data_IF_226031168838
#
_entry.id   IF_226031168838
#
_cell.length_a   1.000
_cell.length_b   1.000
_cell.length_c   1.000
_cell.angle_alpha   90.00
_cell.angle_beta   90.00
_cell.angle_gamma   90.00
#
_symmetry.space_group_name_H-M   'P 1'
#
loop_
_entity.id
_entity.type
_entity.pdbx_description
1 polymer ?
#
# COMPACT_ATOMS: atom_id res chain seq x y z
N UNK A 1 -3.66 -8.53 5.55
CA UNK A 1 -4.07 -8.08 4.43
C UNK A 1 -5.20 -6.92 4.95
N UNK A 2 -4.68 -5.57 5.00
CA UNK A 2 -5.75 -4.62 5.11
C UNK A 2 -6.60 -3.66 4.07
N UNK A 3 -7.52 -4.35 3.20
CA UNK A 3 -8.59 -3.02 2.20
C UNK A 3 -9.36 -2.07 2.76
N UNK A 4 -9.28 -0.99 2.04
CA UNK A 4 -10.11 0.04 2.25
C UNK A 4 -10.48 1.20 1.02
N UNK A 5 -11.45 1.30 1.99
CA UNK A 5 -11.83 2.60 0.88
C UNK A 5 -11.10 3.68 0.85
N UNK A 6 -9.98 4.61 0.25
CA UNK A 6 -9.26 6.02 0.70
C UNK A 6 -9.78 6.92 -0.08
N UNK A 7 -10.64 8.37 0.67
CA UNK A 7 -10.74 9.53 -0.21
C UNK A 7 -9.66 10.43 -0.16
N UNK A 8 -9.08 10.76 -1.42
CA UNK A 8 -8.10 11.73 -1.58
C UNK A 8 -8.27 12.96 -1.64
N UNK A 9 -7.17 13.52 -0.94
CA UNK A 9 -7.38 15.09 -1.05
C UNK A 9 -7.91 15.97 -2.46
N UNK A 10 -8.04 14.94 -3.44
CA UNK A 10 -8.95 16.04 -4.88
C UNK A 10 -10.20 15.33 -4.46
N UNK A 11 -10.68 14.93 -3.80
CA UNK A 11 -12.12 14.23 -3.46
C UNK A 11 -12.21 12.70 -4.09
N UNK A 12 -11.48 12.29 -4.63
CA UNK A 12 -11.56 10.97 -5.32
C UNK A 12 -11.73 9.67 -4.33
N UNK A 13 -12.64 9.33 -4.83
CA UNK A 13 -12.14 7.64 -3.44
C UNK A 13 -11.46 5.98 -4.49
N UNK A 14 -10.73 5.57 -4.04
CA UNK A 14 -9.73 4.54 -4.73
C UNK A 14 -10.22 3.63 -3.65
N UNK A 15 -10.69 2.59 -3.94
CA UNK A 15 -10.12 0.78 -3.53
C UNK A 15 -8.68 0.80 -3.24
N UNK A 16 -8.48 0.78 -2.10
CA UNK A 16 -6.72 0.30 -2.21
C UNK A 16 -6.64 -0.91 -0.81
N UNK A 17 -4.92 -1.26 -0.85
CA UNK A 17 -4.23 -1.88 0.30
C UNK A 17 -4.09 -1.01 1.66
N UNK A 18 -4.08 -1.42 2.77
CA UNK A 18 -3.39 -0.29 3.61
C UNK A 18 -2.06 -1.11 4.20
N UNK A 19 -1.19 -1.24 3.87
CA UNK A 19 0.09 -1.72 4.52
C UNK A 19 0.38 -1.31 5.68
N UNK A 20 1.26 -2.25 6.13
CA UNK A 20 2.18 -1.82 7.55
C UNK A 20 1.07 -1.27 8.68
N UNK A 21 0.00 -1.47 8.79
CA UNK A 21 -0.76 -1.06 10.02
C UNK A 21 -1.82 -1.88 10.63
N UNK A 22 -1.77 -1.95 11.90
CA UNK A 22 -2.43 -3.01 13.17
C UNK A 22 -3.98 -2.93 12.71
N UNK A 23 -4.89 -3.71 12.55
CA UNK A 23 -6.13 -3.51 12.30
C UNK A 23 -6.68 -3.00 13.10
N UNK A 24 -6.45 -3.27 14.42
CA UNK A 24 -6.75 -2.95 15.78
C UNK A 24 -6.88 -0.97 15.98
N UNK A 25 -6.39 -0.58 15.46
CA UNK A 25 -5.48 0.73 15.47
C UNK A 25 -6.28 1.84 14.64
N UNK A 26 -6.72 0.85 13.60
CA UNK A 26 -7.19 1.85 12.29
C UNK A 26 -8.63 2.06 12.50
N UNK A 27 -9.14 3.02 11.87
CA UNK A 27 -10.51 4.12 12.41
C UNK A 27 -10.78 4.74 10.70
N UNK A 28 -11.95 4.69 10.96
CA UNK A 28 -12.71 5.82 9.49
C UNK A 28 -12.01 7.44 9.80
N UNK A 29 -11.50 7.77 8.93
CA UNK A 29 -10.75 9.43 9.08
C UNK A 29 -9.37 8.98 9.41
N UNK A 30 -8.56 8.04 9.87
CA UNK A 30 -7.03 8.34 9.80
C UNK A 30 -6.51 8.57 8.65
N UNK A 31 -6.02 9.61 8.93
CA UNK A 31 -4.88 10.32 7.98
C UNK A 31 -3.76 9.43 7.23
N UNK A 32 -3.84 8.71 5.91
CA UNK A 32 -2.77 7.70 4.95
C UNK A 32 -1.85 8.32 4.00
N UNK A 33 -0.87 7.98 3.61
CA UNK A 33 0.26 8.35 2.58
C UNK A 33 0.44 7.46 1.63
N UNK A 34 0.18 7.81 0.10
CA UNK A 34 0.25 6.89 -0.71
C UNK A 34 1.94 6.36 -1.21
N UNK A 35 2.09 5.30 -1.10
CA UNK A 35 3.50 4.75 -1.83
C UNK A 35 2.97 4.20 -2.69
N UNK A 36 4.02 3.96 -3.86
CA UNK A 36 3.98 3.15 -5.18
C UNK A 36 5.18 2.06 -4.77
N UNK A 37 4.60 0.54 -5.30
CA UNK A 37 5.01 -0.18 -4.91
C UNK A 37 5.12 -1.58 -6.31
N UNK A 38 6.48 -2.13 -6.58
CA UNK A 38 6.48 -2.95 -7.66
C UNK A 38 5.99 -4.45 -7.05
N UNK A 39 4.44 -4.82 -8.36
CA UNK A 39 4.00 -6.21 -7.03
C UNK A 39 4.80 -7.02 -8.30
N UNK A 40 5.25 -7.98 -7.16
CA UNK A 40 6.64 -9.02 -7.36
C UNK A 40 5.48 -10.73 -7.79
N UNK A 41 6.24 -11.51 -8.22
CA UNK A 41 5.66 -13.02 -8.65
C UNK A 41 5.38 -13.46 -7.03
N UNK A 42 4.91 -13.64 -6.45
CA UNK A 42 4.50 -14.30 -5.13
C UNK A 42 4.48 -12.74 -3.94
N UNK A 43 3.78 -11.91 -4.05
CA UNK A 43 3.18 -10.36 -2.80
C UNK A 43 2.58 -10.97 -2.04
N UNK A 44 3.72 -11.75 -1.02
CA UNK A 44 4.02 -11.59 0.60
C UNK A 44 4.93 -10.25 0.80
N UNK A 45 4.65 -9.30 0.83
CA UNK A 45 5.92 -7.84 1.16
C UNK A 45 6.19 -7.93 2.21
N UNK A 46 7.72 -8.76 1.92
CA UNK A 46 8.77 -9.32 2.90
C UNK A 46 9.93 -8.74 1.95
N UNK A 47 10.58 -7.55 2.07
CA UNK A 47 11.85 -6.76 1.53
C UNK A 47 13.00 -7.36 1.50
N UNK A 48 13.89 -6.60 0.14
CA UNK A 48 15.33 -7.25 -0.16
C UNK A 48 15.70 -8.42 -0.78
N UNK A 49 15.74 -8.38 -1.99
CA UNK A 49 16.66 -8.95 -2.52
C UNK A 49 17.27 -7.96 -3.57
N UNK A 50 18.65 -7.90 -2.85
CA UNK A 50 19.54 -7.22 -3.94
C UNK A 50 20.57 -8.29 -5.39
N UNK A 51 19.44 -8.51 -6.55
CA UNK A 51 19.90 -9.26 -7.75
C UNK A 51 19.04 -8.35 -8.70
N UNK A 52 20.00 -8.07 -9.35
CA UNK A 52 19.92 -7.51 -10.41
C UNK A 52 18.85 -8.12 -11.41
N UNK A 53 17.82 -8.41 -11.03
CA UNK A 53 16.68 -9.24 -12.28
C UNK A 53 16.26 -8.28 -12.51
N UNK A 54 15.62 -7.93 -13.69
CA UNK A 54 14.33 -7.01 -14.01
C UNK A 54 13.26 -7.14 -13.08
N UNK A 55 12.89 -6.38 -12.18
CA UNK A 55 11.52 -6.81 -11.83
C UNK A 55 10.21 -5.96 -12.70
N UNK A 56 9.50 -7.53 -13.70
CA UNK A 56 8.54 -6.72 -14.25
C UNK A 56 7.36 -6.90 -13.87
N UNK A 57 7.48 -6.31 -12.47
CA UNK A 57 6.25 -5.89 -11.58
C UNK A 57 5.47 -4.72 -11.87
N UNK A 58 4.35 -4.94 -11.88
CA UNK A 58 3.18 -3.86 -12.40
C UNK A 58 3.37 -2.69 -10.61
N UNK A 59 3.59 -1.39 -11.39
CA UNK A 59 3.66 -0.64 -10.49
C UNK A 59 1.99 -0.11 -9.50
N UNK A 60 1.58 -0.18 -8.77
CA UNK A 60 0.29 -0.36 -7.91
C UNK A 60 0.86 0.54 -6.34
N UNK A 61 0.22 1.32 -6.06
CA UNK A 61 -0.62 2.21 -5.32
C UNK A 61 -0.96 1.44 -4.43
N UNK A 62 0.08 1.56 -3.05
CA UNK A 62 -0.48 1.23 -1.45
C UNK A 62 -0.47 2.57 -0.71
N UNK A 63 -1.52 2.30 0.60
CA UNK A 63 -1.15 3.38 1.45
C UNK A 63 -1.04 2.61 3.03
N UNK A 64 0.30 4.03 3.63
CA UNK A 64 0.19 3.68 5.06
C UNK A 64 -0.41 4.55 5.71
N UNK A 65 -0.27 4.40 7.47
CA UNK A 65 -0.91 5.56 7.88
C UNK A 65 0.62 5.89 9.03
N UNK A 66 0.07 7.43 8.47
CA UNK A 66 1.10 8.51 9.68
C UNK A 66 2.30 8.44 9.53
N UNK A 67 3.28 9.13 9.05
CA UNK A 67 4.88 9.48 9.55
C UNK A 67 4.34 10.79 10.50
#
# INVERSE_FOLDING_TARGET
MISGLIELDEGCWMRARIVGAEPATLAAGTPVLVEFVRSGPGDHLSGSDRSGQEVTGEVIPVFRVGV
#
